data_IF_244912287473
#
_entry.id   IF_244912287473
#
_cell.length_a   1.000
_cell.length_b   1.000
_cell.length_c   1.000
_cell.angle_alpha   90.00
_cell.angle_beta   90.00
_cell.angle_gamma   90.00
#
_symmetry.space_group_name_H-M   'P 1'
#
loop_
_entity.id
_entity.type
_entity.pdbx_description
1 polymer ?
#
# COMPACT_ATOMS: atom_id res chain seq x y z
N UNK A 1 9.80 0.63 9.31
CA UNK A 1 7.71 0.54 9.65
C UNK A 1 7.53 1.40 10.44
N UNK A 2 8.27 1.71 11.74
CA UNK A 2 7.28 2.45 12.61
C UNK A 2 7.75 3.70 12.71
N UNK A 3 9.49 3.96 11.98
CA UNK A 3 9.41 5.31 11.28
C UNK A 3 8.56 5.61 10.43
N UNK A 4 7.91 5.20 9.12
CA UNK A 4 6.92 5.58 8.43
C UNK A 4 5.41 6.45 8.87
N UNK A 5 5.03 5.37 10.08
CA UNK A 5 3.49 5.73 10.68
C UNK A 5 4.27 6.34 11.23
N UNK A 6 5.18 6.97 11.94
CA UNK A 6 5.39 8.46 13.06
C UNK A 6 5.17 9.77 12.15
N UNK A 7 5.45 9.32 11.16
CA UNK A 7 5.59 10.63 9.89
C UNK A 7 4.05 11.09 9.38
N UNK A 8 3.19 10.20 9.08
CA UNK A 8 1.97 10.30 9.05
C UNK A 8 1.09 9.94 10.02
N UNK A 9 0.56 10.99 11.07
CA UNK A 9 -0.06 10.86 12.14
C UNK A 9 -1.42 10.32 11.43
N UNK A 10 -1.85 11.33 10.50
CA UNK A 10 -3.46 11.24 10.32
C UNK A 10 -3.86 9.57 9.85
N UNK A 11 -3.27 9.57 9.25
CA UNK A 11 -3.20 7.70 8.26
C UNK A 11 -2.92 6.72 9.40
N UNK A 12 -1.63 7.10 10.70
CA UNK A 12 -1.73 5.91 11.73
C UNK A 12 -2.83 6.11 12.58
N UNK A 13 -3.80 7.16 12.84
CA UNK A 13 -5.01 7.30 13.52
C UNK A 13 -6.03 6.70 12.67
N UNK A 14 -6.36 6.83 11.08
CA UNK A 14 -7.66 6.40 10.76
C UNK A 14 -6.88 4.75 10.81
N UNK A 15 -5.95 4.01 10.73
CA UNK A 15 -6.05 2.39 10.80
C UNK A 15 -5.72 2.01 11.91
N UNK A 16 -5.66 2.82 13.14
CA UNK A 16 -5.29 2.26 14.44
C UNK A 16 -6.03 1.07 15.10
N UNK A 17 -6.93 1.32 14.79
CA UNK A 17 -7.75 -0.43 14.85
C UNK A 17 -7.14 -1.41 14.16
N UNK A 18 -7.35 -1.37 12.66
CA UNK A 18 -6.22 -2.18 11.67
C UNK A 18 -5.15 -2.54 12.53
N UNK A 19 -4.10 -1.25 12.72
CA UNK A 19 -2.55 -1.52 13.35
C UNK A 19 -2.64 -2.21 14.41
N UNK A 20 -3.22 -1.82 15.51
CA UNK A 20 -2.98 -2.71 16.47
C UNK A 20 -4.06 -4.23 16.77
N UNK A 21 -4.51 -4.73 15.68
CA UNK A 21 -4.78 -5.68 15.72
C UNK A 21 -3.61 -6.60 14.72
N UNK A 22 -2.58 -6.27 13.87
CA UNK A 22 -1.99 -7.00 13.51
C UNK A 22 -0.51 -6.80 13.50
N UNK A 23 0.54 -7.35 13.47
CA UNK A 23 1.93 -7.52 13.43
C UNK A 23 2.84 -6.55 13.51
N UNK A 24 2.57 -5.42 12.29
CA UNK A 24 2.41 -3.66 11.65
C UNK A 24 2.51 -3.10 12.92
N UNK A 25 1.40 -3.11 13.77
CA UNK A 25 1.63 -1.75 14.34
C UNK A 25 1.72 -2.25 15.85
N UNK A 26 2.39 -3.33 16.29
CA UNK A 26 3.00 -4.27 17.41
C UNK A 26 2.15 -4.32 18.57
N UNK A 27 0.67 -4.78 18.06
CA UNK A 27 -0.44 -4.86 18.62
C UNK A 27 -0.25 -6.64 19.20
N UNK A 28 -1.14 -7.40 20.20
CA UNK A 28 -1.12 -8.90 20.23
C UNK A 28 -1.52 -9.52 18.83
N UNK A 29 -1.89 -8.70 17.89
CA UNK A 29 -2.15 -9.59 16.63
C UNK A 29 -3.11 -10.35 16.55
N UNK A 30 -4.19 -9.79 16.51
CA UNK A 30 -5.66 -10.86 16.30
C UNK A 30 -5.99 -11.14 14.63
N UNK A 31 -5.32 -10.90 14.40
CA UNK A 31 -5.37 -11.06 12.76
C UNK A 31 -4.19 -11.94 12.36
N UNK A 32 -4.35 -13.29 11.13
CA UNK A 32 -3.77 -13.67 10.65
C UNK A 32 -3.32 -13.29 9.56
N UNK A 33 -2.37 -13.13 9.21
CA UNK A 33 -1.68 -12.78 8.00
C UNK A 33 -1.92 -13.85 6.52
N UNK A 34 -2.57 -12.90 5.42
CA UNK A 34 -2.61 -13.88 4.14
C UNK A 34 -0.92 -13.90 3.69
N UNK A 35 -0.14 -14.56 4.21
CA UNK A 35 1.51 -14.50 3.60
C UNK A 35 1.35 -15.22 2.26
N UNK A 36 2.08 -14.11 1.51
CA UNK A 36 2.68 -14.28 -0.22
C UNK A 36 4.17 -14.15 -0.58
N UNK A 37 4.60 -14.34 -1.59
CA UNK A 37 5.70 -14.07 -2.25
C UNK A 37 5.57 -14.21 -3.85
N UNK A 38 6.17 -13.16 -4.44
CA UNK A 38 6.53 -12.45 -5.58
C UNK A 38 7.62 -12.72 -6.66
N UNK A 39 7.62 -12.99 -7.91
CA UNK A 39 8.95 -13.09 -8.50
C UNK A 39 8.93 -11.62 -9.51
N UNK A 40 9.53 -10.50 -9.58
CA UNK A 40 9.48 -9.36 -10.07
C UNK A 40 10.56 -9.30 -10.98
N UNK A 41 9.88 -8.75 -12.11
CA UNK A 41 11.15 -8.28 -13.39
C UNK A 41 11.43 -6.60 -12.85
N UNK A 42 12.67 -5.83 -12.22
CA UNK A 42 12.77 -5.06 -11.95
C UNK A 42 14.11 -4.46 -12.58
N UNK A 43 13.54 -3.38 -13.66
CA UNK A 43 14.59 -2.35 -13.98
C UNK A 43 15.96 -4.10 -14.60
N UNK A 44 15.33 -4.96 -15.33
CA UNK A 44 15.83 -5.91 -15.92
C UNK A 44 16.37 -7.02 -15.02
N UNK A 45 16.48 -7.05 -13.74
CA UNK A 45 16.67 -7.95 -12.65
C UNK A 45 15.72 -8.62 -12.71
N UNK A 46 15.44 -9.72 -11.83
CA UNK A 46 14.64 -10.55 -11.25
C UNK A 46 14.82 -10.26 -9.60
N UNK A 47 13.49 -9.80 -9.45
CA UNK A 47 13.69 -10.00 -7.63
C UNK A 47 12.37 -10.72 -6.79
N UNK A 48 12.77 -11.12 -5.58
CA UNK A 48 11.83 -12.06 -4.99
C UNK A 48 11.49 -11.10 -4.05
N UNK A 49 10.16 -10.93 -3.74
CA UNK A 49 9.58 -10.06 -2.96
C UNK A 49 8.59 -10.80 -1.63
N UNK A 50 8.56 -10.84 -0.50
CA UNK A 50 8.09 -11.19 0.66
C UNK A 50 6.91 -10.68 1.12
N UNK A 51 5.55 -11.03 1.25
CA UNK A 51 4.64 -10.07 1.23
C UNK A 51 3.53 -10.86 2.24
N UNK A 52 3.05 -9.62 3.14
CA UNK A 52 1.74 -10.36 4.07
C UNK A 52 0.67 -9.15 4.13
N UNK A 53 -0.11 -10.11 3.85
CA UNK A 53 -1.40 -9.33 3.94
C UNK A 53 -2.94 -9.79 4.74
N UNK A 54 -3.31 -8.36 5.28
CA UNK A 54 -4.29 -8.03 6.34
C UNK A 54 -5.43 -7.38 6.21
N UNK A 55 -6.58 -8.02 6.65
CA UNK A 55 -7.74 -7.55 5.98
C UNK A 55 -9.08 -8.18 7.18
N UNK A 56 -9.99 -6.89 7.63
CA UNK A 56 -10.93 -6.89 8.48
C UNK A 56 -12.15 -6.54 8.15
N UNK A 57 -13.73 -6.69 7.77
CA UNK A 57 -14.66 -6.33 7.80
C UNK A 57 -15.02 -5.42 8.96
N UNK A 58 -15.25 -4.16 8.90
CA UNK A 58 -16.08 -3.51 9.47
C UNK A 58 -17.50 -3.40 9.35
N UNK A 59 -18.23 -2.10 10.39
CA UNK A 59 -19.57 -2.16 10.20
C UNK A 59 -20.30 -1.20 9.03
N UNK A 60 -21.32 -1.48 8.78
CA UNK A 60 -21.98 -0.98 7.48
C UNK A 60 -21.30 -1.40 6.17
N UNK A 61 -20.16 -2.57 6.06
CA UNK A 61 -19.72 -3.21 4.95
C UNK A 61 -18.78 -2.40 4.69
N UNK A 62 -17.89 -1.82 5.60
CA UNK A 62 -16.99 -1.25 5.27
C UNK A 62 -15.90 -1.92 5.02
N UNK A 63 -14.36 -1.99 4.51
CA UNK A 63 -13.15 -3.04 4.74
C UNK A 63 -12.44 -2.60 4.97
N UNK A 64 -11.10 -3.14 5.85
CA UNK A 64 -9.32 -2.44 5.84
C UNK A 64 -8.80 -3.32 5.56
N UNK A 65 -7.93 -3.14 4.80
CA UNK A 65 -6.90 -4.01 4.61
C UNK A 65 -5.50 -3.64 4.70
N UNK A 66 -4.52 -4.18 5.27
CA UNK A 66 -3.28 -3.93 4.92
C UNK A 66 -2.47 -4.61 4.28
N UNK A 67 -1.29 -4.17 3.41
CA UNK A 67 -0.13 -5.23 2.67
C UNK A 67 0.85 -5.18 3.00
N UNK A 68 1.84 -5.61 3.24
CA UNK A 68 3.47 -5.22 3.27
C UNK A 68 3.95 -6.34 2.43
N UNK A 69 4.74 -5.30 1.57
CA UNK A 69 6.15 -6.06 0.97
C UNK A 69 7.51 -6.09 1.19
N UNK A 70 8.11 -6.76 1.62
CA UNK A 70 9.54 -6.84 2.06
C UNK A 70 10.54 -7.23 0.66
N UNK A 71 11.31 -6.16 0.15
CA UNK A 71 12.24 -6.85 -1.38
C UNK A 71 12.98 -7.81 -0.48
N UNK A 72 13.30 -8.92 -0.78
CA UNK A 72 14.56 -9.69 -0.32
C UNK A 72 15.80 -9.89 -0.89
N UNK A 73 15.77 -9.04 -2.22
CA UNK A 73 17.28 -9.24 -3.21
C UNK A 73 17.12 -8.00 -3.77
N UNK A 74 18.13 -7.20 -4.23
CA UNK A 74 18.28 -6.20 -4.65
C UNK A 74 18.77 -4.37 -4.02
N UNK A 75 18.12 -4.82 -2.82
CA UNK A 75 18.54 -3.57 -1.72
C UNK A 75 17.00 -3.40 -0.54
N UNK A 76 17.13 -3.37 0.24
CA UNK A 76 16.22 -2.92 1.24
C UNK A 76 15.10 -2.15 0.89
N UNK A 77 13.88 -2.65 0.94
CA UNK A 77 12.38 -1.70 0.74
C UNK A 77 11.64 -2.52 1.49
N UNK A 78 10.60 -1.65 1.79
CA UNK A 78 9.42 -2.59 2.71
C UNK A 78 8.69 -1.43 1.85
N UNK A 79 7.28 -1.56 1.50
CA UNK A 79 6.01 -1.04 1.31
C UNK A 79 5.25 -1.45 1.88
N UNK A 80 4.32 -0.49 2.52
CA UNK A 80 3.11 -0.54 3.05
C UNK A 80 1.83 0.06 2.27
N UNK A 81 0.98 -0.71 2.61
CA UNK A 81 -0.40 -0.42 1.54
C UNK A 81 -1.26 -0.17 2.34
N UNK A 82 -2.20 0.75 2.75
CA UNK A 82 -3.35 0.64 3.69
C UNK A 82 -4.52 1.05 3.16
N UNK A 83 -5.63 0.04 3.10
CA UNK A 83 -6.70 0.48 2.14
C UNK A 83 -7.82 0.57 3.43
N UNK A 84 -8.53 1.70 2.58
CA UNK A 84 -10.08 1.98 3.48
C UNK A 84 -10.93 1.98 2.53
N UNK A 85 -12.10 0.52 2.22
CA UNK A 85 -13.41 0.35 1.06
C UNK A 85 -14.27 0.47 1.97
N UNK A 86 -15.40 1.49 1.31
CA UNK A 86 -16.58 1.67 1.83
C UNK A 86 -17.62 1.51 -0.03
N UNK A 87 -18.35 0.54 0.53
CA UNK A 87 -19.59 0.13 -0.05
C UNK A 87 -20.27 1.50 -0.41
N UNK A 88 -20.37 2.01 -1.66
CA UNK A 88 -21.34 3.34 -2.22
C UNK A 88 -22.01 2.78 -3.73
N UNK A 89 -23.19 3.74 -3.84
CA UNK A 89 -23.68 3.62 -5.21
C UNK A 89 -23.10 4.31 -6.25
N UNK A 90 -22.88 4.46 -7.34
CA UNK A 90 -22.61 5.49 -8.23
C UNK A 90 -23.34 5.58 -9.75
N UNK A 91 -24.65 6.63 -9.60
CA UNK A 91 -25.10 6.11 -10.92
C UNK A 91 -26.07 5.15 -10.94
N UNK A 92 -26.57 4.57 -9.67
CA UNK A 92 -27.20 3.32 -9.57
C UNK A 92 -26.66 1.75 -9.78
N UNK A 93 -25.69 1.98 -9.65
CA UNK A 93 -24.34 1.15 -9.70
C UNK A 93 -23.60 0.62 -8.65
N UNK A 94 -23.43 -0.65 -8.17
CA UNK A 94 -23.00 -0.70 -7.18
C UNK A 94 -21.12 -0.49 -6.87
N UNK A 95 -20.66 -0.23 -6.31
CA UNK A 95 -19.18 0.73 -6.10
C UNK A 95 -18.56 0.82 -4.90
N UNK A 96 -17.12 0.74 -4.86
CA UNK A 96 -16.45 0.65 -4.21
C UNK A 96 -15.60 1.82 -4.05
N UNK A 97 -15.94 3.26 -2.73
CA UNK A 97 -15.11 3.80 -3.04
C UNK A 97 -13.76 3.76 -2.18
N UNK A 98 -12.46 3.91 -2.47
CA UNK A 98 -11.49 3.56 -2.02
C UNK A 98 -10.34 4.47 -1.18
N UNK A 99 -9.87 4.97 -0.27
CA UNK A 99 -8.90 5.74 0.40
C UNK A 99 -7.36 4.53 0.46
N UNK A 100 -7.03 4.83 -0.20
CA UNK A 100 -5.53 4.36 0.00
C UNK A 100 -4.46 5.06 0.80
N UNK A 101 -3.53 4.38 1.72
CA UNK A 101 -2.48 5.27 1.69
C UNK A 101 -1.28 4.47 1.54
N UNK A 102 -0.08 4.73 0.59
CA UNK A 102 1.21 4.00 0.12
C UNK A 102 2.33 4.88 1.34
N UNK A 103 3.36 3.76 1.48
CA UNK A 103 4.33 4.47 2.28
C UNK A 103 5.56 3.42 1.92
N UNK A 104 6.68 3.87 1.14
CA UNK A 104 7.79 3.56 1.16
C UNK A 104 8.84 3.75 1.65
N UNK A 105 9.74 3.05 2.45
CA UNK A 105 11.17 2.87 2.91
C UNK A 105 11.70 2.20 1.60
N UNK A 106 12.82 2.88 1.46
CA UNK A 106 14.27 2.46 0.72
C UNK A 106 15.63 2.57 1.56
N UNK A 107 16.67 2.08 1.56
CA UNK A 107 17.84 2.80 1.80
C UNK A 107 18.60 3.80 1.46
N UNK A 108 18.24 3.77 0.00
CA UNK A 108 18.29 5.00 -1.07
C UNK A 108 17.63 6.03 -0.56
N UNK A 109 16.30 6.11 -0.63
CA UNK A 109 15.68 7.70 -0.29
C UNK A 109 15.94 8.26 1.42
N UNK A 110 16.70 7.75 2.15
CA UNK A 110 16.93 8.25 2.89
C UNK A 110 18.01 9.04 3.16
N UNK A 111 19.43 9.03 1.99
CA UNK A 111 20.34 9.66 1.78
C UNK A 111 19.92 11.07 0.98
N UNK A 112 18.33 11.21 0.21
CA UNK A 112 18.20 12.06 -0.61
C UNK A 112 17.94 13.27 0.05
N UNK A 113 18.70 14.37 -0.10
CA UNK A 113 18.33 15.99 0.08
C UNK A 113 17.66 16.56 -0.86
N UNK A 114 16.77 17.80 -0.45
CA UNK A 114 16.37 18.55 -1.28
C UNK A 114 15.57 18.40 -2.17
N UNK A 115 16.23 18.67 -3.71
CA UNK A 115 15.48 18.70 -4.71
C UNK A 115 15.81 17.09 -5.17
N UNK A 116 16.45 16.23 -4.81
CA UNK A 116 16.61 14.71 -5.53
C UNK A 116 15.32 14.37 -5.31
N UNK A 117 15.56 14.39 -3.62
CA UNK A 117 13.96 13.56 -2.61
C UNK A 117 12.46 13.91 -3.35
N UNK A 118 12.45 15.47 -4.17
CA UNK A 118 11.39 16.11 -5.00
C UNK A 118 11.31 15.05 -5.98
N UNK A 119 12.04 15.60 -7.01
CA UNK A 119 12.53 14.30 -8.18
C UNK A 119 11.74 13.36 -8.37
N UNK A 120 12.31 12.53 -6.92
CA UNK A 120 11.74 11.14 -6.76
C UNK A 120 10.50 10.62 -6.48
N UNK A 121 9.66 11.53 -5.50
CA UNK A 121 8.22 11.94 -5.29
C UNK A 121 7.76 12.15 -6.61
N UNK A 122 8.03 13.09 -7.35
CA UNK A 122 7.43 13.28 -8.87
C UNK A 122 6.94 12.03 -10.02
N UNK A 123 8.56 11.43 -9.95
CA UNK A 123 8.61 10.44 -10.76
C UNK A 123 7.57 9.32 -10.11
N UNK A 124 7.67 8.72 -9.11
CA UNK A 124 7.07 8.00 -8.22
C UNK A 124 5.45 8.50 -8.62
N UNK A 125 4.75 9.73 -8.37
CA UNK A 125 3.42 9.85 -8.77
C UNK A 125 3.39 9.78 -9.97
N UNK A 126 4.21 10.27 -11.05
CA UNK A 126 3.54 10.32 -12.28
C UNK A 126 3.97 8.79 -12.48
N UNK A 127 4.51 7.48 -12.31
CA UNK A 127 4.22 6.55 -12.43
C UNK A 127 2.49 5.69 -11.87
N UNK A 128 2.80 5.87 -10.35
CA UNK A 128 1.25 5.67 -10.16
C UNK A 128 0.54 6.46 -11.06
N UNK A 129 0.31 7.59 -11.48
CA UNK A 129 -0.78 8.37 -12.27
C UNK A 129 -0.76 7.26 -13.55
N UNK A 130 0.38 7.12 -14.35
CA UNK A 130 0.09 6.26 -15.54
C UNK A 130 -0.05 4.72 -15.41
N UNK A 131 0.10 4.06 -13.75
CA UNK A 131 -0.31 2.60 -13.48
C UNK A 131 -1.80 2.50 -13.40
N UNK A 132 -2.60 3.68 -12.81
CA UNK A 132 -3.98 3.89 -12.75
C UNK A 132 -4.69 4.53 -14.25
N UNK A 133 -3.93 4.98 -14.61
CA UNK A 133 -4.70 5.35 -16.38
C UNK A 133 -4.79 4.12 -16.87
N UNK A 134 -3.82 3.39 -16.92
CA UNK A 134 -3.51 2.00 -18.15
C UNK A 134 -4.57 1.45 -17.29
N UNK A 135 -4.63 0.68 -16.02
CA UNK A 135 -6.01 -0.24 -14.99
C UNK A 135 -7.50 0.62 -15.53
N UNK A 136 -7.53 1.75 -15.63
CA UNK A 136 -8.74 2.03 -15.84
C UNK A 136 -9.37 1.94 -17.55
N UNK A 137 -8.47 2.10 -18.04
CA UNK A 137 -8.54 2.01 -19.87
C UNK A 137 -9.09 0.39 -20.29
N UNK A 138 -7.90 -0.28 -19.10
CA UNK A 138 -8.07 -1.47 -19.24
C UNK A 138 -8.87 -2.32 -18.73
N UNK A 139 -10.06 -1.88 -17.65
CA UNK A 139 -11.13 -2.60 -17.26
C UNK A 139 -12.49 -1.18 -17.42
N UNK A 140 -12.26 0.01 -18.14
CA UNK A 140 -13.07 0.23 -18.33
C UNK A 140 -13.74 0.25 -20.06
N UNK A 141 -13.17 -0.59 -20.69
CA UNK A 141 -13.04 -1.13 -22.02
C UNK A 141 -13.87 -2.24 -21.96
N UNK A 142 -15.59 -2.11 -22.05
CA UNK A 142 -16.56 -3.11 -21.42
C UNK A 142 -15.99 -4.11 -22.27
N UNK A 143 -16.23 -5.82 -22.26
CA UNK A 143 -16.66 -6.86 -22.65
C UNK A 143 -18.49 -6.59 -22.35
#
# INVERSE_FOLDING_TARGET
MNGLLREQGKIRNQFSSLLGATGIGRGAGSLKPELYWELLDVDDQGVVTLGASYSRGSAGGSYQAADILYYASGGYYVALTLYQMWPVTVEGKPSTLVWRGDMISAASLGSLHGVERLGSESVMMKNITKAVTLFRRDTGGGR
#
